data_IF_310635298141
#
_entry.id   IF_310635298141
#
_cell.length_a   1.000
_cell.length_b   1.000
_cell.length_c   1.000
_cell.angle_alpha   90.00
_cell.angle_beta   90.00
_cell.angle_gamma   90.00
#
_symmetry.space_group_name_H-M   'P 1'
#
loop_
_entity.id
_entity.type
_entity.pdbx_description
1 polymer ?
#
# COMPACT_ATOMS: atom_id res chain seq x y z
N UNK A 1 -14.44 -5.78 -0.58
CA UNK A 1 -13.19 -6.57 -1.41
C UNK A 1 -13.80 -8.22 -1.23
N UNK A 2 -13.91 -8.84 -2.55
CA UNK A 2 -14.35 -10.18 -2.60
C UNK A 2 -12.67 -10.79 -2.84
N UNK A 3 -12.50 -11.63 -1.43
CA UNK A 3 -11.22 -12.08 -1.30
C UNK A 3 -10.94 -13.44 -2.68
N UNK A 4 -12.00 -14.07 -3.07
CA UNK A 4 -12.03 -15.18 -4.12
C UNK A 4 -11.04 -13.93 -5.49
N UNK A 5 -12.00 -13.25 -5.62
CA UNK A 5 -11.55 -12.77 -7.21
C UNK A 5 -9.91 -11.81 -6.63
N UNK A 6 -9.61 -11.55 -5.91
CA UNK A 6 -8.58 -10.92 -5.28
C UNK A 6 -7.21 -11.74 -5.27
N UNK A 7 -7.37 -12.71 -4.52
CA UNK A 7 -6.96 -14.74 -4.69
C UNK A 7 -6.16 -14.46 -6.00
N UNK A 8 -7.12 -14.55 -6.82
CA UNK A 8 -6.73 -15.09 -8.77
C UNK A 8 -6.07 -14.26 -9.16
N UNK A 9 -6.25 -12.82 -8.82
CA UNK A 9 -5.22 -11.22 -9.48
C UNK A 9 -3.77 -11.79 -8.65
N UNK A 10 -3.64 -12.12 -7.90
CA UNK A 10 -2.69 -12.31 -7.11
C UNK A 10 -1.81 -14.15 -7.43
N UNK A 11 -2.50 -14.92 -8.27
CA UNK A 11 -2.13 -15.98 -8.53
C UNK A 11 -1.93 -16.62 -7.54
N UNK A 12 -2.82 -16.68 -6.40
CA UNK A 12 -2.78 -17.41 -5.03
C UNK A 12 -3.58 -18.33 -5.14
N UNK A 13 -3.48 -19.83 -4.85
CA UNK A 13 -4.34 -20.65 -4.33
C UNK A 13 -4.92 -20.78 -3.11
N UNK A 14 -6.14 -20.95 -2.79
CA UNK A 14 -6.82 -20.78 -1.29
C UNK A 14 -6.07 -22.00 -0.40
N UNK A 15 -5.09 -22.93 -0.10
CA UNK A 15 -4.10 -23.57 -0.17
C UNK A 15 -2.82 -22.51 0.30
N UNK A 16 -2.64 -21.99 -0.29
CA UNK A 16 -1.02 -21.28 -0.53
C UNK A 16 -1.38 -19.97 0.44
N UNK A 17 -2.45 -19.09 0.28
CA UNK A 17 -2.97 -18.40 1.46
C UNK A 17 -3.31 -18.84 2.57
N UNK A 18 -3.59 -20.30 2.97
CA UNK A 18 -4.03 -20.58 4.39
C UNK A 18 -3.02 -21.06 5.10
N UNK A 19 -2.00 -21.23 3.90
CA UNK A 19 0.00 -21.40 5.06
C UNK A 19 0.57 -20.11 5.63
N UNK A 20 0.32 -19.10 4.35
CA UNK A 20 0.86 -18.04 4.61
C UNK A 20 0.29 -17.17 5.57
N UNK A 21 -0.87 -17.01 5.96
CA UNK A 21 -1.32 -16.39 7.03
C UNK A 21 -1.82 -17.16 8.18
N UNK A 22 -1.47 -18.38 8.27
CA UNK A 22 -0.84 -19.52 9.36
C UNK A 22 -2.93 -19.87 10.02
N UNK A 23 -3.41 -19.82 9.19
CA UNK A 23 -5.08 -20.16 9.15
C UNK A 23 -5.29 -21.74 8.88
N UNK A 24 -6.09 -22.58 9.39
CA UNK A 24 -6.45 -24.15 9.26
C UNK A 24 -7.45 -23.67 7.50
N UNK A 25 -7.26 -24.71 6.73
CA UNK A 25 -7.08 -24.65 5.47
C UNK A 25 -9.23 -24.71 5.12
N UNK A 26 -10.13 -24.97 6.17
CA UNK A 26 -11.09 -24.90 6.08
C UNK A 26 -11.72 -23.50 6.38
N UNK A 27 -10.66 -22.72 7.22
CA UNK A 27 -10.72 -20.86 7.74
C UNK A 27 -10.91 -20.77 6.92
N UNK A 28 -10.03 -20.54 6.33
CA UNK A 28 -9.52 -19.81 4.78
C UNK A 28 -10.83 -19.95 3.46
N UNK A 29 -10.95 -21.61 3.27
CA UNK A 29 -12.37 -21.90 2.37
C UNK A 29 -13.45 -21.22 2.60
N UNK A 30 -13.65 -21.11 4.43
CA UNK A 30 -15.41 -20.98 4.45
C UNK A 30 -15.53 -19.15 4.46
N UNK A 31 -14.07 -18.32 4.68
CA UNK A 31 -13.79 -16.68 4.00
C UNK A 31 -13.59 -16.58 2.67
N UNK A 32 -13.00 -17.40 1.95
CA UNK A 32 -13.34 -17.38 -0.03
C UNK A 32 -14.57 -17.86 -0.76
N UNK A 33 -14.97 -18.65 0.13
CA UNK A 33 -16.25 -19.42 -0.59
C UNK A 33 -17.27 -19.30 -0.14
N UNK A 34 -17.44 -18.86 1.41
CA UNK A 34 -18.68 -18.72 1.97
C UNK A 34 -19.16 -17.41 2.66
N UNK A 35 -17.77 -16.66 2.28
CA UNK A 35 -18.03 -15.14 3.07
C UNK A 35 -18.32 -15.30 4.30
N UNK A 36 -17.82 -16.22 5.55
CA UNK A 36 -17.53 -15.90 6.93
C UNK A 36 -16.60 -15.13 6.74
N UNK A 37 -16.93 -14.14 8.19
CA UNK A 37 -16.81 -12.90 8.88
C UNK A 37 -15.21 -14.05 9.68
N UNK A 38 -13.90 -13.10 9.65
CA UNK A 38 -12.89 -13.39 10.56
C UNK A 38 -12.99 -13.08 11.59
N UNK A 39 -12.51 -13.80 12.70
CA UNK A 39 -12.71 -13.21 14.08
C UNK A 39 -11.67 -11.67 14.08
N UNK A 40 -11.73 -10.93 15.53
CA UNK A 40 -10.87 -9.86 15.31
C UNK A 40 -9.54 -10.18 14.85
N UNK A 41 -8.45 -11.16 15.60
CA UNK A 41 -7.50 -11.51 15.51
C UNK A 41 -6.89 -11.90 13.81
N UNK A 42 -7.68 -12.97 13.30
CA UNK A 42 -7.73 -13.63 11.87
C UNK A 42 -7.95 -12.33 11.02
N UNK A 43 -8.66 -11.61 11.16
CA UNK A 43 -9.18 -10.25 10.37
C UNK A 43 -7.63 -9.34 10.35
N UNK A 44 -7.13 -9.22 11.51
CA UNK A 44 -5.65 -8.40 11.78
C UNK A 44 -4.63 -9.09 10.86
N UNK A 45 -4.79 -10.43 10.76
CA UNK A 45 -3.52 -11.66 9.92
C UNK A 45 -4.32 -11.03 8.70
N UNK A 46 -5.50 -11.04 8.03
CA UNK A 46 -5.66 -11.35 7.27
C UNK A 46 -5.91 -9.47 6.23
N UNK A 47 -5.97 -8.32 7.03
CA UNK A 47 -5.54 -7.18 6.90
C UNK A 47 -3.81 -6.79 6.24
N UNK A 48 -3.04 -7.62 7.48
CA UNK A 48 -1.75 -7.11 6.89
C UNK A 48 -0.91 -8.09 5.43
N UNK A 49 -1.41 -9.30 5.29
CA UNK A 49 -1.23 -10.19 4.93
C UNK A 49 -1.83 -9.30 3.06
N UNK A 50 -3.50 -8.98 3.06
CA UNK A 50 -3.73 -7.97 1.86
C UNK A 50 -2.58 -6.98 1.92
N UNK A 51 -2.11 -6.14 2.88
CA UNK A 51 -1.40 -5.07 2.30
C UNK A 51 -0.17 -5.28 2.40
N UNK A 52 0.78 -6.02 2.18
CA UNK A 52 2.09 -6.66 2.16
C UNK A 52 1.83 -7.29 0.83
N UNK A 53 0.90 -7.91 0.08
CA UNK A 53 0.83 -8.02 -1.14
C UNK A 53 0.50 -7.31 -2.34
N UNK A 54 -0.48 -6.03 -1.99
CA UNK A 54 -1.36 -5.61 -2.83
C UNK A 54 -0.37 -4.87 -3.30
N UNK A 55 -0.56 -4.50 -4.83
CA UNK A 55 0.32 -3.66 -6.05
C UNK A 55 -0.75 -1.93 -5.61
N UNK A 56 -0.34 -1.47 -4.49
CA UNK A 56 -1.54 -0.40 -4.32
C UNK A 56 -1.17 0.97 -5.55
N UNK A 57 -2.67 1.13 -5.72
CA UNK A 57 -3.55 2.11 -6.40
C UNK A 57 -4.03 3.11 -5.51
N UNK A 58 -3.31 4.06 -5.27
CA UNK A 58 -3.48 5.25 -4.17
C UNK A 58 -3.84 5.97 -4.85
N UNK A 59 -5.33 6.64 -4.80
CA UNK A 59 -6.32 7.60 -4.76
C UNK A 59 -5.66 9.00 -3.16
N UNK A 60 -4.86 9.66 -3.33
CA UNK A 60 -4.25 11.06 -2.99
C UNK A 60 -5.34 12.09 -2.74
N UNK A 61 -5.97 12.35 -1.80
CA UNK A 61 -6.66 13.58 -1.17
C UNK A 61 -5.94 15.02 -2.23
N UNK A 62 -6.41 15.81 -2.62
CA UNK A 62 -5.68 17.03 -2.98
C UNK A 62 -5.06 17.52 -1.68
N UNK A 63 -4.01 18.79 -2.18
CA UNK A 63 -3.04 18.92 -1.22
C UNK A 63 -3.56 20.15 -0.32
N UNK A 64 -3.64 19.46 0.99
CA UNK A 64 -4.43 20.67 2.19
C UNK A 64 -3.94 20.80 3.82
N UNK A 65 -2.21 20.81 3.02
CA UNK A 65 -1.41 21.07 4.46
C UNK A 65 -0.64 20.23 4.08
N UNK A 66 0.31 19.61 4.98
CA UNK A 66 1.62 19.05 5.11
C UNK A 66 1.60 17.44 4.64
N UNK A 67 0.60 17.17 4.93
CA UNK A 67 0.22 15.53 4.38
C UNK A 67 -1.33 15.47 3.63
N UNK A 68 -1.33 14.80 3.02
CA UNK A 68 -2.46 14.43 2.17
C UNK A 68 -3.00 13.01 2.45
N UNK A 69 -4.74 12.44 3.18
CA UNK A 69 -4.82 11.39 2.71
C UNK A 69 -4.76 10.71 1.69
N UNK A 70 -4.25 9.18 1.66
CA UNK A 70 -4.06 8.23 0.77
C UNK A 70 -5.10 6.89 1.22
N UNK A 71 -5.78 6.81 0.17
CA UNK A 71 -6.71 5.36 0.01
C UNK A 71 -6.46 4.36 -1.07
N UNK A 72 -5.80 3.55 -0.88
CA UNK A 72 -5.57 2.12 -1.66
C UNK A 72 -7.07 1.74 -2.08
N UNK A 73 -7.49 1.83 -3.76
CA UNK A 73 -8.56 2.17 -4.23
C UNK A 73 -8.74 0.08 -4.35
N UNK A 74 -7.67 -0.84 -4.03
CA UNK A 74 -7.82 -2.42 -4.35
C UNK A 74 -7.74 -2.83 -2.81
N UNK A 75 -7.22 -2.35 -1.91
CA UNK A 75 -7.18 -2.93 -0.49
C UNK A 75 -7.80 -1.90 0.32
N UNK A 76 -8.01 -0.55 0.16
CA UNK A 76 -8.94 0.49 1.13
C UNK A 76 -7.63 0.78 2.33
N UNK A 77 -6.39 0.39 2.08
CA UNK A 77 -5.35 0.66 2.91
C UNK A 77 -5.59 2.21 2.68
N UNK A 78 -5.07 2.90 3.95
CA UNK A 78 -5.32 4.28 4.82
C UNK A 78 -3.77 4.74 4.58
N UNK A 79 -3.27 5.50 4.16
CA UNK A 79 -2.09 6.31 4.61
C UNK A 79 -1.62 7.37 3.82
N UNK A 80 -0.68 8.07 5.29
CA UNK A 80 -0.79 9.45 5.01
C UNK A 80 0.21 9.61 3.89
N UNK A 81 0.14 10.95 3.14
CA UNK A 81 1.22 11.09 2.10
C UNK A 81 1.81 12.66 2.49
N UNK A 82 3.59 13.12 2.00
CA UNK A 82 3.80 13.67 2.41
C UNK A 82 3.61 15.15 1.11
N UNK A 83 2.87 16.22 1.27
CA UNK A 83 3.03 17.29 0.25
C UNK A 83 4.43 17.70 0.10
N UNK A 84 4.85 18.04 -1.15
CA UNK A 84 6.10 19.34 -1.33
C UNK A 84 5.40 20.17 -0.85
N UNK A 85 6.46 20.82 -0.28
CA UNK A 85 6.72 22.28 0.60
C UNK A 85 7.82 22.98 -0.41
N UNK A 86 8.02 24.19 -0.20
CA UNK A 86 8.56 25.28 -1.28
C UNK A 86 10.18 25.23 -0.21
N UNK A 87 10.29 24.27 0.28
CA UNK A 87 11.67 23.96 0.95
C UNK A 87 12.13 22.74 -0.17
N UNK A 88 11.45 22.23 -0.85
CA UNK A 88 12.07 21.49 -2.03
C UNK A 88 12.74 22.24 -3.07
N UNK A 89 13.16 23.76 -3.00
CA UNK A 89 14.08 24.45 -4.11
C UNK A 89 14.89 23.38 -4.71
N UNK A 90 14.74 22.79 -6.13
CA UNK A 90 16.50 22.76 -6.38
C UNK A 90 17.28 23.43 -6.36
N UNK A 91 18.35 23.37 -5.57
CA UNK A 91 19.66 23.67 -5.41
C UNK A 91 20.31 23.42 -6.46
N UNK A 92 20.29 24.29 -7.68
CA UNK A 92 20.98 23.94 -8.65
C UNK A 92 23.06 23.79 -8.46
N UNK A 93 23.63 22.55 -8.74
CA UNK A 93 24.89 22.44 -8.63
C UNK A 93 25.61 23.58 -8.61
N UNK A 94 26.55 24.21 -7.77
CA UNK A 94 27.42 25.36 -8.15
C UNK A 94 27.69 25.46 -9.19
N UNK A 95 27.95 26.16 -10.13
CA UNK A 95 29.15 25.85 -11.10
C UNK A 95 30.44 27.03 -11.01
N UNK A 96 31.34 26.38 -10.24
CA UNK A 96 32.17 26.22 -9.74
C UNK A 96 33.58 26.81 -10.74
N UNK A 97 33.52 28.10 -11.24
CA UNK A 97 34.14 28.32 -12.32
C UNK A 97 34.20 30.05 -12.80
N UNK A 98 34.23 31.36 -11.95
CA UNK A 98 34.28 32.22 -12.45
C UNK A 98 35.17 33.03 -12.34
N UNK A 99 36.43 32.35 -12.87
CA UNK A 99 38.07 32.65 -12.89
C UNK A 99 37.74 34.20 -13.73
N UNK A 100 37.14 35.47 -13.08
CA UNK A 100 38.00 36.76 -13.79
C UNK A 100 39.03 36.77 -14.03
N UNK A 101 39.51 37.45 -15.31
CA UNK A 101 40.74 37.66 -15.59
C UNK A 101 41.24 39.03 -14.78
N UNK A 102 41.92 39.02 -14.52
CA UNK A 102 42.33 40.95 -14.23
C UNK A 102 43.36 41.53 -15.19
N UNK A 103 42.61 42.39 -15.56
CA UNK A 103 43.48 43.01 -16.24
C UNK A 103 42.59 44.79 -16.69
#
# INVERSE_FOLDING_TARGET
MDLKVWLGEQSLSVREFAQEIDVPLKTAQDWVYRGVAPSAENQDRLTGFIYSRCAHHWVIDAANGHTSRGVCKRCEQVRDFENSTEASLWIPPKRDGQVKPSV
#
